data_IF_940044233895
#
_entry.id   IF_940044233895
#
_cell.length_a   1.000
_cell.length_b   1.000
_cell.length_c   1.000
_cell.angle_alpha   90.00
_cell.angle_beta   90.00
_cell.angle_gamma   90.00
#
_symmetry.space_group_name_H-M   'P 1'
#
loop_
_entity.id
_entity.type
_entity.pdbx_description
1 polymer ?
#
# COMPACT_ATOMS: atom_id res chain seq x y z
N UNK A 1 5.51 12.41 4.08
CA UNK A 1 5.11 12.39 2.95
C UNK A 1 3.87 13.67 3.32
N UNK A 2 3.91 14.64 2.34
CA UNK A 2 2.21 15.71 2.06
C UNK A 2 1.52 15.29 1.83
N UNK A 3 1.84 14.72 0.43
CA UNK A 3 1.06 14.45 -0.64
C UNK A 3 -0.29 13.88 -0.23
N UNK A 4 -0.01 13.09 0.72
CA UNK A 4 -1.80 12.36 1.14
C UNK A 4 -2.20 13.53 1.92
N UNK A 5 -1.85 14.31 2.67
CA UNK A 5 -2.32 14.80 3.74
C UNK A 5 -3.82 14.97 4.09
N UNK A 6 -4.48 14.81 4.67
CA UNK A 6 -5.71 15.19 5.01
C UNK A 6 -6.88 14.18 4.02
N UNK A 7 -6.19 13.09 2.94
CA UNK A 7 -7.18 12.27 2.53
C UNK A 7 -7.43 10.95 3.23
N UNK A 8 -8.72 10.83 3.52
CA UNK A 8 -8.61 9.04 4.30
C UNK A 8 -8.64 7.74 3.51
N UNK A 9 -8.82 8.21 1.98
CA UNK A 9 -8.19 7.04 0.74
C UNK A 9 -6.80 6.96 0.70
N UNK A 10 -5.74 8.31 0.70
CA UNK A 10 -4.51 8.09 0.82
C UNK A 10 -4.09 7.26 1.75
N UNK A 11 -4.37 7.78 3.18
CA UNK A 11 -4.25 6.74 4.42
C UNK A 11 -4.55 5.25 4.19
N UNK A 12 -5.26 4.73 3.75
CA UNK A 12 -5.54 3.33 3.28
C UNK A 12 -4.82 2.49 2.30
N UNK A 13 -4.60 3.68 1.26
CA UNK A 13 -3.47 3.02 0.05
C UNK A 13 -2.34 2.88 0.85
N UNK A 14 -2.08 3.98 1.59
CA UNK A 14 -0.55 3.87 2.47
C UNK A 14 -0.53 2.51 3.41
N UNK A 15 -1.49 2.29 4.12
CA UNK A 15 -1.43 1.13 4.98
C UNK A 15 -1.37 0.06 3.97
N UNK A 16 -2.26 -0.26 2.75
CA UNK A 16 -1.67 -1.01 1.89
C UNK A 16 -0.41 -1.05 1.65
N UNK A 17 0.35 -0.39 0.49
CA UNK A 17 1.41 -0.27 0.26
C UNK A 17 2.50 -0.95 1.20
N UNK A 18 2.54 -0.14 2.55
CA UNK A 18 3.27 -0.73 3.97
C UNK A 18 3.16 -2.28 4.25
N UNK A 19 2.07 -2.53 3.68
CA UNK A 19 1.58 -4.01 3.84
C UNK A 19 2.31 -5.50 3.02
N UNK A 20 2.21 -4.56 1.72
CA UNK A 20 2.70 -5.15 0.46
C UNK A 20 4.06 -5.00 0.23
N UNK A 21 5.29 -3.98 0.76
CA UNK A 21 6.24 -3.48 0.64
C UNK A 21 7.22 -4.22 1.78
N UNK A 22 6.80 -4.17 2.93
CA UNK A 22 7.48 -4.50 4.27
C UNK A 22 7.52 -6.07 3.84
N UNK A 23 8.10 -6.75 2.79
CA UNK A 23 8.27 -7.87 3.12
C UNK A 23 9.66 -8.45 3.60
N UNK A 24 9.12 -9.33 4.50
CA UNK A 24 10.39 -10.14 5.51
C UNK A 24 11.88 -10.63 4.21
N UNK A 25 12.50 -10.37 4.68
CA UNK A 25 14.46 -10.67 3.62
C UNK A 25 13.50 -12.55 3.22
N UNK A 26 14.21 -12.40 2.31
CA UNK A 26 13.85 -14.32 1.87
C UNK A 26 14.71 -15.12 2.69
N UNK A 27 14.07 -15.92 3.12
CA UNK A 27 14.85 -17.29 4.30
C UNK A 27 14.23 -16.63 6.00
N UNK A 28 13.59 -15.95 6.20
CA UNK A 28 12.86 -14.86 7.76
C UNK A 28 12.29 -16.12 7.70
N UNK A 29 12.13 -16.22 9.15
CA UNK A 29 11.79 -17.78 9.85
C UNK A 29 9.95 -16.99 10.09
N UNK A 30 9.20 -17.91 9.53
CA UNK A 30 7.61 -17.60 9.14
C UNK A 30 7.24 -17.14 8.06
N UNK A 31 7.88 -16.52 7.33
CA UNK A 31 7.91 -15.08 5.96
C UNK A 31 6.59 -15.98 5.27
N UNK A 32 6.14 -17.06 4.84
CA UNK A 32 4.90 -17.34 4.10
C UNK A 32 4.10 -17.33 5.16
N UNK A 33 3.96 -17.71 6.21
CA UNK A 33 2.97 -17.54 7.18
C UNK A 33 2.91 -16.30 7.05
N UNK A 34 3.17 -15.01 7.45
CA UNK A 34 3.11 -13.48 7.29
C UNK A 34 2.79 -12.92 6.11
N UNK A 35 3.13 -13.60 5.21
CA UNK A 35 2.70 -13.22 3.44
C UNK A 35 1.40 -13.46 3.64
N UNK A 36 0.69 -14.75 3.69
CA UNK A 36 -0.56 -15.36 3.88
C UNK A 36 -1.60 -14.50 4.80
N UNK A 37 -1.02 -13.93 5.54
CA UNK A 37 -1.71 -12.97 6.75
C UNK A 37 -2.15 -11.95 6.45
N UNK A 38 -1.09 -10.95 5.79
CA UNK A 38 -1.32 -9.38 5.38
C UNK A 38 -2.39 -9.00 4.52
N UNK A 39 -3.04 -10.25 3.62
CA UNK A 39 -4.19 -9.63 2.80
C UNK A 39 -5.44 -9.53 3.65
N UNK A 40 -5.35 -10.16 5.10
CA UNK A 40 -6.70 -11.00 5.59
C UNK A 40 -6.39 -9.64 6.59
N UNK A 41 -5.50 -8.92 6.99
CA UNK A 41 -5.20 -8.07 7.68
C UNK A 41 -5.70 -6.83 7.14
N UNK A 42 -5.15 -6.60 5.46
CA UNK A 42 -5.47 -5.42 5.21
C UNK A 42 -7.21 -5.63 4.83
N UNK A 43 -7.60 -6.33 4.64
CA UNK A 43 -9.11 -6.48 3.94
C UNK A 43 -10.12 -6.05 5.63
N UNK A 44 -9.60 -6.73 7.03
CA UNK A 44 -10.34 -6.09 7.97
C UNK A 44 -9.66 -4.93 8.33
N UNK A 45 -8.42 -3.88 8.33
CA UNK A 45 -8.69 -2.69 7.83
C UNK A 45 -9.63 -2.06 7.35
N UNK A 46 -9.46 -2.23 5.98
CA UNK A 46 -10.53 -1.45 5.40
C UNK A 46 -12.10 -1.93 5.04
N UNK A 47 -12.46 -2.77 5.78
CA UNK A 47 -13.86 -3.26 6.13
C UNK A 47 -14.06 -2.67 7.45
N UNK A 48 -13.51 -2.37 8.61
CA UNK A 48 -13.19 -1.35 9.72
C UNK A 48 -13.45 -0.06 9.41
N UNK A 49 -13.13 0.90 8.34
CA UNK A 49 -12.84 2.04 7.05
C UNK A 49 -14.13 2.14 6.43
N UNK A 50 -14.49 1.15 5.98
CA UNK A 50 -15.38 1.17 5.07
C UNK A 50 -17.12 1.37 6.01
N UNK A 51 -16.90 0.83 7.43
CA UNK A 51 -18.02 1.10 8.16
C UNK A 51 -18.38 2.78 8.81
N UNK A 52 -17.21 3.49 8.58
CA UNK A 52 -17.15 5.06 8.88
C UNK A 52 -17.19 6.04 8.07
N UNK A 53 -16.69 5.07 7.13
CA UNK A 53 -16.40 6.07 5.57
C UNK A 53 -16.90 5.40 4.42
N UNK A 54 -17.05 6.17 3.35
CA UNK A 54 -17.06 5.51 2.02
C UNK A 54 -16.27 5.24 0.98
N UNK A 55 -16.19 3.84 1.28
CA UNK A 55 -14.56 3.62 0.53
C UNK A 55 -15.04 2.79 -0.90
N UNK A 56 -14.91 3.88 -1.69
CA UNK A 56 -14.66 3.09 -3.66
C UNK A 56 -13.84 2.82 -3.50
N UNK A 57 -13.40 2.04 -4.28
CA UNK A 57 -12.66 0.79 -5.02
C UNK A 57 -11.87 1.73 -6.24
N UNK A 58 -12.73 2.77 -6.81
CA UNK A 58 -12.15 3.26 -7.56
C UNK A 58 -11.27 4.32 -7.44
N UNK A 59 -11.97 5.14 -6.35
CA UNK A 59 -10.96 6.06 -6.04
C UNK A 59 -9.72 5.83 -5.63
N UNK A 60 -9.52 4.32 -4.61
CA UNK A 60 -8.52 3.76 -4.09
C UNK A 60 -7.26 3.69 -4.95
N UNK A 61 -8.01 3.30 -6.23
CA UNK A 61 -6.98 2.82 -6.80
C UNK A 61 -6.54 4.01 -7.62
N UNK A 62 -7.13 5.16 -7.58
CA UNK A 62 -6.50 6.20 -8.41
C UNK A 62 -5.43 6.81 -7.40
N UNK A 63 -5.68 6.25 -6.25
CA UNK A 63 -4.94 7.05 -4.91
C UNK A 63 -3.29 6.26 -5.00
N UNK A 64 -3.25 4.94 -5.73
CA UNK A 64 -2.29 4.37 -5.54
C UNK A 64 -1.24 4.44 -6.40
N UNK A 65 -0.76 5.36 -7.32
CA UNK A 65 -0.20 6.18 -8.30
C UNK A 65 0.60 7.18 -7.13
N UNK A 66 0.11 8.18 -6.66
CA UNK A 66 0.83 9.41 -6.24
C UNK A 66 1.07 9.14 -5.13
N UNK A 67 0.88 7.89 -4.29
CA UNK A 67 1.09 7.49 -2.81
C UNK A 67 2.12 6.57 -3.22
N UNK A 68 2.16 5.94 -4.02
CA UNK A 68 3.76 5.04 -4.38
C UNK A 68 4.82 6.01 -4.99
N UNK A 69 4.51 7.34 -5.87
CA UNK A 69 5.63 8.54 -6.34
C UNK A 69 5.76 8.92 -4.60
N UNK A 70 4.84 9.49 -4.06
CA UNK A 70 5.44 9.56 -2.71
C UNK A 70 6.24 9.02 -1.96
N UNK A 71 6.34 7.77 -1.41
CA UNK A 71 6.73 6.40 -1.16
C UNK A 71 8.48 6.36 -1.69
N UNK A 72 8.11 6.66 -3.06
CA UNK A 72 9.22 6.48 -3.71
C UNK A 72 10.54 7.55 -3.45
N UNK A 73 10.11 8.77 -2.99
CA UNK A 73 10.85 9.92 -2.50
C UNK A 73 11.29 10.17 -1.52
N UNK A 74 10.91 8.87 -0.34
CA UNK A 74 11.46 8.52 0.61
C UNK A 74 12.61 8.15 1.34
N UNK A 75 13.23 7.31 -0.10
CA UNK A 75 14.43 7.38 -0.29
C UNK A 75 14.81 5.59 -0.03
N UNK A 76 14.05 4.80 0.15
CA UNK A 76 14.35 3.63 1.07
C UNK A 76 14.77 2.55 -0.36
N UNK A 77 16.12 1.96 0.40
CA UNK A 77 16.42 1.18 -1.02
C UNK A 77 15.46 -0.09 -1.19
N UNK A 78 15.11 -0.86 -0.26
CA UNK A 78 14.56 -1.75 -0.11
C UNK A 78 13.37 -1.90 -1.29
N UNK A 79 12.25 -1.09 -0.75
CA UNK A 79 11.45 -1.04 -2.11
C UNK A 79 11.39 -0.67 -2.93
N UNK A 80 12.20 0.24 -3.46
CA UNK A 80 12.58 1.26 -4.61
C UNK A 80 11.97 0.19 -6.05
N UNK A 81 12.37 -0.86 -5.93
CA UNK A 81 12.18 -2.14 -7.68
C UNK A 81 10.91 -1.81 -7.44
N UNK A 82 10.24 -2.70 -6.24
CA UNK A 82 8.59 -2.93 -6.07
C UNK A 82 7.99 -1.72 -6.24
N UNK A 83 8.15 0.02 -5.71
CA UNK A 83 7.72 1.09 -6.09
C UNK A 83 7.72 1.16 -7.46
N UNK A 84 8.86 1.63 -8.08
CA UNK A 84 8.82 1.98 -9.88
C UNK A 84 7.31 0.57 -10.68
N UNK A 85 7.83 -0.65 -10.12
CA UNK A 85 6.95 -1.93 -11.07
C UNK A 85 5.51 -0.99 -10.93
N UNK A 86 4.95 -0.98 -9.45
CA UNK A 86 3.65 -0.63 -8.94
C UNK A 86 3.36 1.06 -9.27
N UNK A 87 4.37 2.02 -9.52
CA UNK A 87 4.43 3.28 -10.75
C UNK A 87 3.86 3.16 -11.90
N UNK A 88 4.61 2.04 -12.51
CA UNK A 88 4.84 1.68 -14.21
C UNK A 88 3.04 0.94 -14.19
N UNK A 89 2.62 0.13 -13.43
CA UNK A 89 1.48 -0.49 -13.62
C UNK A 89 0.47 0.59 -13.45
N UNK A 90 0.47 1.81 -12.82
CA UNK A 90 -0.44 2.48 -12.26
C UNK A 90 -0.55 3.96 -13.09
N UNK A 91 0.46 4.31 -13.98
CA UNK A 91 0.48 4.92 -14.38
C UNK A 91 -0.10 5.16 -16.45
N UNK A 92 -0.11 3.56 -16.47
CA UNK A 92 -0.36 2.90 -17.77
C UNK A 92 -2.14 2.48 -17.74
N UNK A 93 -2.50 2.43 -16.94
CA UNK A 93 -4.20 2.12 -16.70
C UNK A 93 -5.10 3.25 -16.82
#
# INVERSE_FOLDING_TARGET
>A
MTATQGNPLGDVVWTRLLLELDNLPAGAPNKEAIDAVLPMLYEGYRNGYSEVRDVDNEALHQWVFPVAVARLGDGLSSERQQLLYIIQKYANE
#
